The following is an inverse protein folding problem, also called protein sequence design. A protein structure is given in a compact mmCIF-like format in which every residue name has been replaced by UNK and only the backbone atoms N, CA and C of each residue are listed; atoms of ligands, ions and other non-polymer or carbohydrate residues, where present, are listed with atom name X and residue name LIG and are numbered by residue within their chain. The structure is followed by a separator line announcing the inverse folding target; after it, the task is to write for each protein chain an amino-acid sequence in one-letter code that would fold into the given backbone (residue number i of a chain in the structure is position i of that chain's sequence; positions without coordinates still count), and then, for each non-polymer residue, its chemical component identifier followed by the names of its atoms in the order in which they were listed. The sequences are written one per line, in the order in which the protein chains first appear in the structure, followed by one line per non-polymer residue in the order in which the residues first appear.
data_IF_557007995702
#
_entry.id   IF_557007995702
#
_cell.length_a   1.000
_cell.length_b   1.000
_cell.length_c   1.000
_cell.angle_alpha   90.00
_cell.angle_beta   90.00
_cell.angle_gamma   90.00
#
_symmetry.space_group_name_H-M   'P 1'
#
loop_
_entity.id
_entity.type
_entity.pdbx_description
1 polymer ?
#
# COMPACT_ATOMS: atom_id res chain seq x y z
N UNK A 1 6.46 -6.26 15.07
CA UNK A 1 6.82 -5.03 16.40
C UNK A 1 5.50 -4.78 16.96
N UNK A 2 4.32 -4.44 16.44
CA UNK A 2 3.23 -3.87 16.83
C UNK A 2 2.37 -4.88 17.61
N UNK A 3 2.33 -6.14 17.14
CA UNK A 3 1.55 -7.38 18.04
C UNK A 3 2.39 -7.74 18.92
N UNK A 4 3.33 -7.85 19.47
CA UNK A 4 4.18 -7.85 20.15
C UNK A 4 3.91 -7.15 21.49
N UNK A 5 4.42 -5.58 21.47
CA UNK A 5 4.00 -4.65 22.24
C UNK A 5 2.71 -4.61 22.84
N UNK A 6 1.42 -5.00 21.87
CA UNK A 6 -0.17 -5.70 22.37
C UNK A 6 0.32 -6.84 23.57
N UNK A 7 0.77 -7.54 22.38
CA UNK A 7 0.98 -8.67 23.48
C UNK A 7 1.26 -8.93 25.22
N UNK A 8 2.53 -7.93 25.32
CA UNK A 8 3.41 -7.08 26.57
C UNK A 8 2.45 -6.55 27.25
N UNK A 9 1.80 -5.66 26.53
CA UNK A 9 0.73 -4.89 27.22
C UNK A 9 -0.66 -5.50 27.78
N UNK A 10 -1.40 -6.35 27.01
CA UNK A 10 -2.24 -6.51 27.63
C UNK A 10 -2.11 -8.28 28.44
N UNK A 11 -0.92 -8.76 28.44
CA UNK A 11 -0.23 -9.90 29.56
C UNK A 11 0.77 -9.36 30.36
N UNK A 12 1.00 -8.21 31.39
CA UNK A 12 1.74 -8.10 32.15
C UNK A 12 1.89 -9.32 32.83
N UNK A 13 3.19 -9.76 33.22
CA UNK A 13 4.13 -10.49 33.86
C UNK A 13 4.13 -12.02 33.72
N UNK A 14 3.70 -11.91 32.13
CA UNK A 14 3.42 -13.68 31.73
C UNK A 14 4.24 -13.76 30.50
N UNK A 15 5.00 -15.11 30.53
CA UNK A 15 5.17 -16.15 31.85
C UNK A 15 5.24 -16.30 33.17
N UNK A 16 5.97 -14.71 33.10
CA UNK A 16 7.07 -14.40 34.40
C UNK A 16 7.69 -13.11 34.60
N UNK A 17 7.33 -12.52 36.16
CA UNK A 17 8.25 -11.30 35.67
C UNK A 17 9.34 -10.60 35.03
N UNK A 18 10.37 -11.58 34.94
CA UNK A 18 11.40 -11.40 34.69
C UNK A 18 11.44 -11.51 33.26
N UNK A 19 11.13 -12.52 32.91
CA UNK A 19 11.07 -12.57 31.35
C UNK A 19 10.03 -11.77 30.81
N UNK A 20 9.19 -11.62 31.08
CA UNK A 20 8.22 -10.33 31.00
C UNK A 20 9.23 -8.92 30.69
N UNK A 21 9.71 -8.46 31.48
CA UNK A 21 10.56 -7.55 32.06
C UNK A 21 11.59 -7.56 30.80
N UNK A 22 12.64 -8.70 30.29
CA UNK A 22 13.40 -8.77 29.34
C UNK A 22 12.22 -8.61 28.19
N UNK A 23 11.77 -9.04 27.53
CA UNK A 23 10.90 -9.07 26.41
C UNK A 23 10.43 -7.77 26.09
N UNK A 24 10.37 -6.97 27.34
CA UNK A 24 9.62 -5.48 27.09
C UNK A 24 10.99 -4.57 26.94
N UNK A 25 12.34 -4.97 27.44
CA UNK A 25 13.53 -4.59 27.05
C UNK A 25 13.81 -4.77 25.85
N UNK A 26 13.45 -5.46 25.27
CA UNK A 26 14.39 -6.10 23.72
C UNK A 26 13.04 -5.25 22.71
N UNK A 27 11.79 -5.26 23.34
CA UNK A 27 11.25 -4.50 22.21
C UNK A 27 11.33 -3.10 22.21
N UNK A 28 11.42 -2.65 23.35
CA UNK A 28 11.43 -1.48 23.36
C UNK A 28 13.11 -0.77 22.85
N UNK A 29 14.14 -1.67 22.74
CA UNK A 29 15.51 -1.45 22.11
C UNK A 29 15.37 -1.60 20.32
N UNK A 30 14.57 -3.22 19.79
CA UNK A 30 14.38 -2.84 18.73
C UNK A 30 13.42 -1.36 17.94
N UNK A 31 12.89 -1.01 18.59
CA UNK A 31 12.21 0.35 18.74
C UNK A 31 13.05 1.79 18.06
N UNK A 32 14.40 1.28 19.10
CA UNK A 32 14.98 2.54 19.53
C UNK A 32 14.21 3.52 20.53
N UNK A 33 13.47 2.98 21.63
CA UNK A 33 13.00 3.80 21.85
C UNK A 33 13.22 3.81 23.71
N UNK A 34 14.22 2.82 24.15
CA UNK A 34 14.22 2.33 25.37
C UNK A 34 15.27 3.76 26.16
N UNK A 35 14.10 4.12 27.10
CA UNK A 35 14.29 5.56 28.03
C UNK A 35 15.10 4.91 29.13
N UNK A 36 15.83 5.82 29.79
CA UNK A 36 16.27 5.55 31.14
C UNK A 36 15.21 5.40 32.10
N UNK A 37 14.04 5.51 31.66
CA UNK A 37 12.77 5.91 32.91
C UNK A 37 12.30 4.03 32.47
N UNK A 38 12.09 3.82 31.39
CA UNK A 38 11.71 2.52 31.35
C UNK A 38 13.02 1.48 31.45
N UNK A 39 14.61 1.26 31.70
CA UNK A 39 15.11 0.74 31.85
C UNK A 39 15.32 0.70 33.74
N UNK A 40 14.99 1.84 34.51
CA UNK A 40 15.56 1.36 35.81
C UNK A 40 13.94 0.91 36.20
N UNK A 41 12.95 1.01 35.59
CA UNK A 41 11.54 -0.02 35.97
C UNK A 41 11.69 -1.59 35.45
N UNK A 42 12.54 -1.97 34.21
CA UNK A 42 12.93 -2.88 33.95
C UNK A 42 14.34 -3.85 34.81
N UNK A 43 14.86 -2.96 35.03
CA UNK A 43 15.56 -3.59 36.16
C UNK A 43 15.32 -3.63 37.29
N UNK A 44 14.39 -3.26 37.87
CA UNK A 44 13.61 -3.14 39.24
C UNK A 44 12.94 -4.78 38.84
N UNK A 45 11.89 -4.85 38.27
CA UNK A 45 11.52 -5.78 37.74
C UNK A 45 12.18 -7.63 37.84
N UNK A 46 13.31 -7.10 36.48
CA UNK A 46 14.09 -8.19 37.42
C UNK A 46 14.64 -8.94 38.35
N UNK A 47 15.34 -7.85 39.47
CA UNK A 47 15.96 -8.16 40.27
C UNK A 47 15.22 -8.45 41.55
N UNK A 48 13.84 -7.81 41.58
CA UNK A 48 12.76 -8.44 42.76
C UNK A 48 11.35 -9.32 41.55
N UNK A 49 12.23 -9.98 40.67
CA UNK A 49 10.45 -10.50 40.34
C UNK A 49 9.37 -10.73 40.21
N UNK A 50 9.26 -8.59 40.11
CA UNK A 50 7.58 -8.27 40.00
C UNK A 50 6.85 -7.63 41.36
N UNK A 51 7.76 -8.03 42.66
CA UNK A 51 7.10 -7.82 44.05
C UNK A 51 6.42 -6.17 44.02
N UNK A 52 7.27 -5.17 43.76
CA UNK A 52 6.50 -3.85 43.49
C UNK A 52 5.78 -3.66 42.38
N UNK A 53 4.27 -3.80 42.40
CA UNK A 53 3.62 -3.29 41.44
C UNK A 53 4.04 -2.31 40.58
N UNK A 54 4.37 -0.79 41.75
CA UNK A 54 4.33 0.31 40.78
C UNK A 54 5.56 0.66 40.01
N UNK A 55 6.42 -0.73 39.92
CA UNK A 55 7.67 -1.11 38.53
C UNK A 55 6.61 -1.20 37.33
N UNK A 56 6.10 -2.45 37.85
CA UNK A 56 4.65 -3.09 37.20
C UNK A 56 4.25 -2.08 36.05
N UNK A 57 3.03 -1.52 36.50
CA UNK A 57 2.01 -0.12 36.37
C UNK A 57 2.91 0.48 35.52
N UNK A 58 4.07 1.06 35.90
CA UNK A 58 4.97 2.22 35.43
C UNK A 58 4.89 1.84 33.98
N UNK A 59 6.02 0.21 33.59
CA UNK A 59 6.45 -0.13 32.80
C UNK A 59 5.26 -0.05 31.77
N UNK A 60 4.33 -0.93 32.38
CA UNK A 60 2.79 -0.72 31.11
C UNK A 60 2.66 0.07 30.79
N UNK A 61 2.68 1.02 31.22
CA UNK A 61 2.09 2.48 30.99
C UNK A 61 3.17 2.94 30.17
N UNK A 62 4.75 2.86 29.72
CA UNK A 62 5.57 3.53 29.16
C UNK A 62 5.43 2.12 27.33
N UNK A 63 4.87 1.02 27.96
CA UNK A 63 4.74 0.21 26.67
C UNK A 63 3.22 0.72 26.19
N UNK A 64 2.36 1.04 26.52
CA UNK A 64 1.40 1.68 26.40
C UNK A 64 1.57 3.07 25.50
N UNK A 65 2.21 4.10 25.77
CA UNK A 65 2.84 5.75 25.03
C UNK A 65 3.23 4.91 24.22
N UNK A 66 4.44 4.07 24.08
CA UNK A 66 5.40 3.92 23.22
C UNK A 66 4.25 2.99 21.79
N UNK A 67 3.21 2.42 22.51
CA UNK A 67 2.47 1.10 21.57
C UNK A 67 1.40 2.61 20.44
N UNK A 68 1.14 3.91 21.22
CA UNK A 68 0.11 4.67 21.12
C UNK A 68 0.85 5.65 19.98
N UNK A 69 2.30 6.04 20.70
CA UNK A 69 3.12 6.69 19.51
C UNK A 69 3.01 5.63 17.85
N UNK A 70 3.37 4.54 18.12
CA UNK A 70 3.44 3.72 17.00
C UNK A 70 2.34 3.70 16.11
N UNK A 71 1.30 3.45 16.55
CA UNK A 71 -0.03 3.50 15.84
C UNK A 71 -0.53 4.64 15.51
N UNK A 72 -0.13 5.35 16.18
CA UNK A 72 -0.08 7.54 15.65
C UNK A 72 0.60 7.94 13.97
N UNK A 73 2.10 7.16 14.27
CA UNK A 73 2.81 7.24 13.26
C UNK A 73 2.21 6.47 12.03
N UNK A 74 1.88 4.87 12.67
CA UNK A 74 1.45 4.66 10.95
C UNK A 74 -0.42 4.71 10.81
N UNK A 75 -0.95 5.57 12.05
CA UNK A 75 -2.37 5.86 10.57
C UNK A 75 -1.54 6.75 9.37
N UNK A 76 -1.94 5.69 8.58
CA UNK A 76 -1.61 6.23 7.15
C UNK A 76 -1.90 7.69 7.25
N UNK A 77 -0.76 8.59 6.95
CA UNK A 77 -1.74 9.79 6.38
C UNK A 77 -2.90 9.51 5.87
N UNK A 78 -4.07 10.76 5.94
CA UNK A 78 -5.21 10.32 5.09
C UNK A 78 -5.33 10.65 4.03
N UNK A 79 -5.13 9.47 3.09
CA UNK A 79 -4.67 9.39 1.83
C UNK A 79 -5.87 9.88 1.42
N UNK A 80 -5.42 10.91 0.93
CA UNK A 80 -6.31 12.21 0.10
C UNK A 80 -6.45 11.44 -0.99
N UNK A 81 -6.60 10.37 -1.93
CA UNK A 81 -6.97 10.01 -3.03
C UNK A 81 -7.28 10.59 -4.08
N UNK A 82 -6.64 11.55 -5.13
CA UNK A 82 -7.48 12.64 -6.44
C UNK A 82 -8.07 11.10 -6.80
N UNK A 83 -9.24 12.04 -7.31
CA UNK A 83 -10.09 11.41 -8.11
C UNK A 83 -9.44 10.98 -9.86
N UNK A 84 -8.42 10.61 -9.33
CA UNK A 84 -6.88 10.44 -10.70
C UNK A 84 -6.65 8.53 -11.01
N UNK A 85 -6.62 8.45 -12.16
CA UNK A 85 -6.63 7.19 -12.74
C UNK A 85 -4.70 7.45 -13.09
N UNK A 86 -3.96 6.89 -12.88
CA UNK A 86 -2.55 6.46 -13.49
C UNK A 86 -2.46 5.66 -14.40
N UNK A 87 -2.11 6.01 -15.45
CA UNK A 87 -1.66 5.21 -16.60
C UNK A 87 -0.33 4.56 -16.48
N UNK A 88 0.20 3.34 -16.68
CA UNK A 88 1.45 2.47 -16.99
C UNK A 88 1.14 1.84 -18.18
N UNK A 89 1.87 1.99 -19.07
CA UNK A 89 1.39 1.39 -20.62
C UNK A 89 2.93 1.55 -21.00
N UNK A 90 3.27 0.97 -22.80
CA UNK A 90 4.35 1.44 -23.21
C UNK A 90 4.26 2.65 -24.06
N UNK A 91 5.38 3.51 -24.30
CA UNK A 91 4.93 4.39 -24.98
C UNK A 91 5.61 4.66 -26.54
N UNK A 92 4.36 3.69 -27.46
CA UNK A 92 4.78 3.73 -28.66
C UNK A 92 3.61 4.24 -29.28
N UNK A 93 3.48 4.64 -30.62
CA UNK A 93 2.45 4.89 -31.17
C UNK A 93 0.93 4.77 -31.00
N UNK A 94 1.15 2.95 -31.16
CA UNK A 94 -0.14 2.07 -31.05
C UNK A 94 -0.45 2.50 -29.88
N UNK A 95 0.22 2.25 -28.54
CA UNK A 95 -0.29 2.64 -27.45
C UNK A 95 -0.75 3.83 -27.15
N UNK A 96 -0.12 5.30 -27.51
CA UNK A 96 -0.12 6.38 -27.71
C UNK A 96 -1.46 6.93 -28.28
N UNK A 97 -2.05 6.43 -29.31
CA UNK A 97 -3.32 6.13 -30.12
C UNK A 97 -4.70 5.91 -29.10
N UNK A 98 -4.16 4.39 -28.34
CA UNK A 98 -5.00 4.02 -27.67
C UNK A 98 -5.35 4.57 -25.88
N UNK A 99 -4.39 4.99 -26.05
CA UNK A 99 -4.61 5.64 -24.69
C UNK A 99 -5.59 7.23 -24.87
N UNK A 100 -4.95 8.16 -26.19
CA UNK A 100 -6.25 9.40 -26.26
C UNK A 100 -7.29 8.93 -26.73
N UNK A 101 -7.78 7.76 -27.65
CA UNK A 101 -8.65 7.47 -28.28
C UNK A 101 -9.83 6.36 -27.15
N UNK A 102 -8.98 5.93 -26.51
CA UNK A 102 -9.93 5.01 -25.84
C UNK A 102 -9.63 5.02 -23.78
N UNK A 103 -8.41 5.55 -23.34
CA UNK A 103 -8.39 5.53 -21.79
C UNK A 103 -8.76 6.36 -21.48
N UNK A 104 -8.18 7.50 -22.19
CA UNK A 104 -8.54 8.81 -21.72
C UNK A 104 -9.92 9.51 -21.73
N UNK A 105 -10.74 9.06 -22.70
CA UNK A 105 -12.24 9.47 -22.73
C UNK A 105 -13.13 8.60 -22.15
N UNK A 106 -12.58 6.83 -22.07
CA UNK A 106 -13.41 6.41 -20.64
C UNK A 106 -13.21 6.65 -19.38
N UNK A 107 -11.75 6.82 -18.89
CA UNK A 107 -11.88 7.48 -17.84
C UNK A 107 -12.61 8.81 -17.21
N UNK A 108 -12.09 9.35 -18.43
CA UNK A 108 -12.77 11.02 -17.91
C UNK A 108 -14.68 10.78 -17.93
N UNK A 109 -15.01 10.38 -18.76
CA UNK A 109 -16.44 9.74 -18.57
C UNK A 109 -16.93 8.88 -17.56
N UNK A 110 -15.92 8.15 -16.70
CA UNK A 110 -16.13 7.97 -14.96
C UNK A 110 -15.97 8.60 -13.90
N UNK A 111 -15.58 10.52 -14.33
CA UNK A 111 -15.36 11.21 -13.59
C UNK A 111 -14.14 11.28 -12.81
N UNK A 112 -13.12 10.69 -13.56
CA UNK A 112 -11.34 10.65 -13.04
C UNK A 112 -10.78 11.26 -13.90
N UNK A 113 -9.81 12.14 -13.54
CA UNK A 113 -8.79 12.81 -14.31
C UNK A 113 -7.69 11.65 -14.85
N UNK A 114 -6.92 11.84 -16.09
CA UNK A 114 -5.98 10.67 -15.94
C UNK A 114 -4.12 11.38 -16.33
N UNK A 115 -3.20 10.53 -15.93
CA UNK A 115 -1.92 10.82 -16.10
C UNK A 115 -1.18 9.44 -16.07
N UNK A 116 -0.28 9.98 -17.13
CA UNK A 116 0.60 9.45 -17.14
C UNK A 116 2.42 9.90 -17.35
N UNK A 117 3.25 9.22 -17.14
CA UNK A 117 4.66 9.91 -17.11
C UNK A 117 5.17 10.71 -17.50
N UNK A 118 4.61 10.17 -19.04
CA UNK A 118 5.12 11.01 -20.18
C UNK A 118 4.69 12.41 -20.46
N UNK A 119 3.58 12.64 -19.57
CA UNK A 119 3.00 14.16 -20.12
C UNK A 119 3.55 15.00 -19.34
N UNK A 120 4.37 14.94 -18.16
CA UNK A 120 4.86 16.10 -17.60
C UNK A 120 6.07 16.43 -17.27
N UNK A 121 6.48 17.94 -17.57
CA UNK A 121 8.00 18.07 -17.06
C UNK A 121 8.05 18.25 -15.59
N UNK A 122 8.99 17.92 -15.20
CA UNK A 122 9.34 17.69 -13.32
C UNK A 122 10.92 17.81 -13.69
N UNK A 123 11.18 18.56 -12.19
CA UNK A 123 12.45 18.54 -11.57
C UNK A 123 12.84 17.31 -10.64
N UNK A 124 13.86 16.76 -10.86
CA UNK A 124 14.49 15.51 -9.81
C UNK A 124 14.24 14.17 -10.17
N UNK A 125 14.05 12.90 -9.65
CA UNK A 125 13.71 11.94 -9.56
C UNK A 125 12.38 11.40 -10.44
N UNK A 126 13.00 10.91 -11.74
CA UNK A 126 11.98 10.37 -12.39
C UNK A 126 10.89 9.19 -11.53
N UNK A 127 11.34 8.36 -11.08
CA UNK A 127 11.01 7.65 -10.28
C UNK A 127 10.14 8.14 -8.79
N UNK A 128 10.94 9.29 -8.25
CA UNK A 128 10.04 9.90 -7.09
C UNK A 128 8.48 9.47 -7.30
N UNK A 129 8.81 10.83 -8.92
CA UNK A 129 7.58 11.47 -9.61
C UNK A 129 6.68 10.52 -9.91
N UNK A 130 7.16 9.07 -10.23
CA UNK A 130 6.15 7.91 -10.45
C UNK A 130 5.50 7.51 -9.43
N UNK A 131 6.24 7.40 -8.18
CA UNK A 131 5.72 6.76 -6.36
C UNK A 131 4.72 7.87 -6.36
N UNK A 132 4.63 9.25 -6.23
CA UNK A 132 3.92 9.98 -5.68
C UNK A 132 2.64 9.81 -6.63
N UNK A 133 2.55 10.21 -7.96
CA UNK A 133 1.55 10.06 -8.89
C UNK A 133 0.98 8.99 -8.39
N UNK A 134 1.51 7.62 -8.67
CA UNK A 134 0.50 6.32 -8.16
C UNK A 134 0.16 6.25 -6.59
N UNK A 135 0.48 6.75 -5.88
CA UNK A 135 0.34 6.88 -4.71
C UNK A 135 -1.01 7.76 -4.39
N UNK A 136 -0.94 8.95 -5.45
CA UNK A 136 -2.23 10.09 -5.49
C UNK A 136 -3.23 9.58 -6.02
N UNK A 137 -2.79 8.34 -6.78
CA UNK A 137 -4.10 7.76 -7.67
C UNK A 137 -5.16 6.95 -6.88
N UNK A 138 -6.45 6.68 -7.03
CA UNK A 138 -7.19 6.28 -6.89
C UNK A 138 -7.08 4.90 -7.40
N UNK A 139 -6.96 4.65 -9.05
CA UNK A 139 -6.50 3.73 -9.83
C UNK A 139 -5.64 3.83 -10.66
N UNK A 140 -4.83 2.76 -10.22
CA UNK A 140 -3.80 2.35 -11.71
C UNK A 140 -4.23 1.28 -12.36
N UNK A 141 -4.47 1.57 -13.97
CA UNK A 141 -4.26 0.97 -15.15
C UNK A 141 -3.02 0.75 -16.15
N UNK A 142 -3.16 -0.49 -16.01
CA UNK A 142 -1.31 -1.45 -16.49
C UNK A 142 -1.43 -2.05 -17.33
N UNK A 143 -1.31 -1.62 -18.95
CA UNK A 143 -1.68 -2.48 -20.25
C UNK A 143 -0.17 -3.07 -19.93
N UNK A 144 -0.14 -4.39 -19.81
CA UNK A 144 0.66 -5.32 -20.00
C UNK A 144 1.01 -5.77 -21.59
N UNK A 145 0.60 -4.99 -22.58
CA UNK A 145 0.75 -5.54 -23.69
C UNK A 145 2.53 -4.98 -24.22
N UNK A 146 3.23 -5.85 -24.53
CA UNK A 146 4.39 -5.82 -24.95
C UNK A 146 5.34 -6.14 -24.09
N UNK A 147 4.90 -6.47 -22.77
CA UNK A 147 5.64 -6.96 -21.40
C UNK A 147 6.86 -6.09 -21.15
N UNK A 148 6.71 -4.53 -20.94
CA UNK A 148 7.20 -3.81 -20.43
C UNK A 148 7.67 -3.96 -19.00
N UNK A 149 8.76 -3.91 -18.66
CA UNK A 149 9.58 -4.25 -17.47
C UNK A 149 8.91 -2.81 -16.28
N UNK A 150 8.79 -1.81 -17.34
CA UNK A 150 8.29 -0.46 -16.33
C UNK A 150 7.19 -0.01 -16.16
N UNK A 151 6.26 -0.89 -16.83
CA UNK A 151 4.64 -0.90 -16.71
C UNK A 151 4.42 -2.15 -15.15
N UNK A 152 5.19 -3.21 -15.46
CA UNK A 152 5.83 -4.81 -14.02
C UNK A 152 5.75 -3.33 -12.90
N UNK A 153 6.55 -2.81 -13.00
CA UNK A 153 7.27 -2.34 -11.94
C UNK A 153 6.32 -0.93 -10.84
N UNK A 154 5.43 -0.46 -12.20
CA UNK A 154 4.47 0.25 -11.57
C UNK A 154 3.40 -0.06 -10.94
N UNK A 155 3.42 -1.24 -11.42
CA UNK A 155 2.20 -2.26 -11.22
C UNK A 155 2.62 -2.87 -9.99
N UNK A 156 3.92 -2.90 -9.79
CA UNK A 156 4.40 -3.71 -8.60
C UNK A 156 4.09 -3.04 -7.16
N UNK A 157 4.35 -1.87 -7.32
CA UNK A 157 4.38 -0.24 -6.37
C UNK A 157 2.94 -0.22 -6.31
N UNK A 158 2.06 -0.41 -7.00
CA UNK A 158 0.38 -0.22 -6.54
C UNK A 158 0.37 -1.54 -6.23
N UNK A 159 0.56 -2.66 -6.29
CA UNK A 159 1.03 -3.99 -5.36
C UNK A 159 0.83 -3.88 -3.71
N UNK A 160 2.47 -3.43 -4.11
CA UNK A 160 2.99 -2.98 -2.42
C UNK A 160 1.75 -2.12 -1.39
N UNK A 161 1.39 -1.18 -2.22
CA UNK A 161 0.78 -0.15 -1.69
C UNK A 161 -0.78 -0.97 -1.26
N UNK A 162 -1.38 -1.45 -2.18
CA UNK A 162 -2.61 -2.24 -1.84
C UNK A 162 -2.31 -3.06 -0.20
N UNK A 163 -1.00 -4.46 -0.39
CA UNK A 163 -0.51 -4.63 0.80
C UNK A 163 -0.65 -4.04 1.93
N UNK A 164 -0.58 -2.96 1.78
CA UNK A 164 -0.04 -1.62 3.27
C UNK A 164 -1.43 -1.19 3.65
N UNK A 165 -2.63 -1.45 3.27
CA UNK A 165 -3.71 -1.00 3.18
C UNK A 165 -3.96 0.94 2.43
N UNK A 166 -2.96 0.71 1.76
CA UNK A 166 -3.80 1.67 0.72
C UNK A 166 -4.97 1.27 -0.24
N UNK A 167 -5.52 1.81 -0.36
CA UNK A 167 -6.80 2.49 -1.21
C UNK A 167 -7.00 2.57 -2.71
N UNK A 168 -5.59 2.55 -3.03
CA UNK A 168 -5.69 2.12 -4.53
C UNK A 168 -6.20 0.67 -5.10
N UNK A 169 -6.61 1.14 -6.35
CA UNK A 169 -7.30 -0.50 -7.00
C UNK A 169 -6.66 -0.18 -8.68
N UNK A 170 -6.37 -1.44 -8.42
CA UNK A 170 -5.40 -1.72 -9.99
C UNK A 170 -6.46 -2.55 -10.94
N UNK A 171 -5.96 -2.43 -12.13
CA UNK A 171 -6.69 -2.81 -13.48
C UNK A 171 -5.86 -3.15 -14.27
N UNK A 172 -5.43 -4.54 -14.47
CA UNK A 172 -4.35 -4.78 -15.48
C UNK A 172 -5.05 -5.16 -16.79
N UNK A 173 -4.65 -4.79 -17.86
CA UNK A 173 -5.29 -5.05 -19.32
C UNK A 173 -3.79 -5.76 -20.35
N UNK A 174 -4.77 -6.04 -21.14
CA UNK A 174 -3.96 -6.89 -22.24
C UNK A 174 -4.70 -6.58 -23.43
N UNK A 175 -4.21 -6.43 -24.40
CA UNK A 175 -4.38 -6.82 -25.85
C UNK A 175 -4.32 -8.52 -26.06
N UNK A 176 -5.58 -8.99 -26.72
CA UNK A 176 -5.79 -10.49 -26.56
C UNK A 176 -4.92 -11.71 -27.02
N UNK A 177 -4.77 -11.11 -28.49
CA UNK A 177 -3.75 -11.40 -29.47
C UNK A 177 -2.31 -11.60 -29.05
N UNK A 178 -1.65 -10.38 -28.18
CA UNK A 178 -0.35 -10.50 -27.69
C UNK A 178 -0.55 -11.46 -26.26
N UNK A 179 -1.41 -12.00 -25.60
CA UNK A 179 -1.89 -12.59 -24.44
C UNK A 179 -1.58 -13.84 -25.05
N UNK A 180 -2.33 -14.26 -25.71
CA UNK A 180 -2.06 -15.70 -26.18
C UNK A 180 -1.12 -16.13 -26.93
N UNK A 181 -0.26 -14.98 -27.76
CA UNK A 181 1.17 -15.64 -28.52
C UNK A 181 2.34 -15.20 -27.12
N UNK A 182 2.39 -14.14 -27.17
CA UNK A 182 3.70 -14.13 -25.81
C UNK A 182 3.61 -14.38 -24.35
N UNK A 183 2.26 -14.27 -23.84
CA UNK A 183 2.16 -14.91 -23.37
C UNK A 183 2.04 -13.49 -21.76
N UNK A 184 2.08 -12.72 -20.83
CA UNK A 184 2.04 -11.94 -20.17
C UNK A 184 3.36 -12.78 -18.61
N UNK A 185 4.16 -11.71 -17.84
CA UNK A 185 4.57 -12.53 -17.10
C UNK A 185 3.78 -13.11 -16.24
N UNK A 186 4.64 -14.22 -15.40
CA UNK A 186 3.85 -15.45 -14.63
C UNK A 186 3.23 -14.87 -13.20
N UNK A 187 3.78 -13.71 -13.22
CA UNK A 187 3.21 -13.14 -11.18
C UNK A 187 2.32 -12.54 -11.72
N UNK A 188 1.58 -11.88 -12.64
CA UNK A 188 0.34 -11.28 -13.36
C UNK A 188 -0.84 -12.75 -13.62
N UNK A 189 -0.39 -13.93 -14.20
CA UNK A 189 -0.89 -14.60 -15.36
C UNK A 189 -2.04 -14.93 -14.67
N UNK A 190 -2.10 -15.28 -12.91
CA UNK A 190 -3.55 -15.43 -12.41
C UNK A 190 -4.44 -14.35 -11.80
N UNK A 191 -4.15 -13.31 -12.11
CA UNK A 191 -4.73 -12.06 -11.69
C UNK A 191 -5.91 -11.58 -13.11
N UNK A 192 -7.11 -11.13 -12.16
CA UNK A 192 -7.71 -10.50 -13.32
C UNK A 192 -7.79 -9.48 -14.46
N UNK A 193 -7.25 -9.83 -15.99
CA UNK A 193 -6.77 -9.15 -16.63
C UNK A 193 -7.79 -9.10 -17.96
N UNK A 194 -8.19 -7.97 -17.75
CA UNK A 194 -9.20 -7.61 -19.03
C UNK A 194 -8.56 -7.68 -20.30
N UNK A 195 -8.47 -8.87 -20.93
CA UNK A 195 -8.08 -8.42 -22.49
C UNK A 195 -9.05 -8.38 -23.42
N UNK A 196 -8.62 -7.29 -24.27
CA UNK A 196 -9.46 -6.55 -25.48
C UNK A 196 -9.14 -7.05 -26.43
N UNK A 197 -10.17 -7.19 -27.79
CA UNK A 197 -10.01 -7.55 -28.74
C UNK A 197 -9.76 -6.28 -29.98
N UNK A 198 -10.51 -4.76 -29.30
CA UNK A 198 -10.82 -4.09 -30.18
C UNK A 198 -10.55 -2.81 -29.30
N UNK A 199 -10.57 -1.56 -29.63
CA UNK A 199 -10.90 -0.12 -29.25
C UNK A 199 -12.65 -0.40 -28.55
N UNK A 200 -13.41 -0.61 -29.04
CA UNK A 200 -14.57 -1.21 -28.53
C UNK A 200 -14.39 -1.69 -27.77
N UNK A 201 -14.35 -3.29 -27.71
CA UNK A 201 -14.48 -3.95 -26.40
C UNK A 201 -13.69 -3.63 -25.42
N UNK A 202 -12.21 -2.92 -25.82
CA UNK A 202 -11.63 -2.50 -24.24
C UNK A 202 -12.30 -1.27 -23.52
N UNK A 203 -12.97 -0.60 -24.48
CA UNK A 203 -13.72 1.11 -24.27
C UNK A 203 -14.88 0.24 -23.14
N UNK A 204 -15.79 -0.84 -23.83
CA UNK A 204 -16.90 -1.58 -22.59
C UNK A 204 -16.33 -1.87 -21.42
N UNK A 205 -15.88 -3.15 -21.86
CA UNK A 205 -14.89 -3.50 -20.68
C UNK A 205 -14.04 -2.97 -19.11
N UNK A 206 -13.33 -1.97 -19.96
CA UNK A 206 -12.68 -1.04 -19.06
C UNK A 206 -14.22 -0.03 -18.55
N UNK A 207 -15.04 0.55 -19.13
CA UNK A 207 -16.20 1.06 -18.21
C UNK A 207 -16.68 0.17 -17.11
N UNK A 208 -16.97 -0.93 -17.56
CA UNK A 208 -17.49 -1.91 -16.68
C UNK A 208 -16.65 -2.00 -15.57
N UNK A 209 -15.77 -2.10 -15.48
CA UNK A 209 -14.64 -2.17 -14.22
C UNK A 209 -14.45 -0.95 -13.80
N UNK A 210 -14.57 0.28 -14.45
CA UNK A 210 -14.59 1.76 -13.36
C UNK A 210 -15.44 1.75 -12.69
N UNK A 211 -16.66 0.98 -13.46
CA UNK A 211 -18.50 1.33 -12.92
C UNK A 211 -18.17 0.85 -11.47
N UNK A 212 -17.70 -0.35 -11.28
CA UNK A 212 -17.70 -1.48 -10.83
C UNK A 212 -16.79 -1.14 -9.39
N UNK A 213 -15.58 -0.82 -9.34
CA UNK A 213 -14.85 -0.05 -8.78
C UNK A 213 -15.46 1.33 -7.72
N UNK A 214 -16.15 2.04 -8.60
CA UNK A 214 -16.91 3.19 -8.02
C UNK A 214 -17.78 2.43 -6.85
N UNK A 215 -18.60 1.62 -7.52
CA UNK A 215 -19.88 1.10 -6.46
C UNK A 215 -19.08 0.86 -5.32
N UNK A 216 -17.91 -0.22 -5.41
CA UNK A 216 -17.29 -0.51 -4.41
C UNK A 216 -16.50 0.34 -3.41
N UNK A 217 -16.16 1.64 -3.76
CA UNK A 217 -15.78 2.85 -3.32
C UNK A 217 -16.39 3.43 -2.35
N UNK A 218 -17.74 3.87 -2.88
CA UNK A 218 -18.93 4.35 -2.28
C UNK A 218 -19.35 3.24 -0.89
N UNK A 219 -19.29 2.11 -0.90
CA UNK A 219 -20.03 1.29 0.19
C UNK A 219 -19.03 0.95 0.92
N UNK A 220 -17.60 1.47 0.82
CA UNK A 220 -16.17 2.01 2.06
C UNK A 220 -16.69 3.24 2.68
N UNK A 221 -17.54 4.02 2.38
CA UNK A 221 -17.55 5.14 2.82
C UNK A 221 -18.59 5.75 3.92
N UNK A 222 -19.10 4.45 4.26
CA UNK A 222 -20.26 4.55 5.56
C UNK A 222 -19.56 3.84 6.68
#
# INVERSE_FOLDING_TARGET
MKNRLEHLINNPLNPNPSEWAMDSEDALKELNMLSDEAKKHIDNIKTHNGAFPQHNDALVAILKRVYKSIVVTVTPPEIKTRHQVFVAMCFDDERNRLYNKVLTPTVQAANYSIVKVDDQEYEGSIIGKIVDDITDSTILIADLTGNRGGVYYEAGIAKGLQLCNHPIRMVLTCEKDFFDKEKVHFDVQGDNIILYTSDKDYKERLRKRLEYIKSELSKGEV
#
